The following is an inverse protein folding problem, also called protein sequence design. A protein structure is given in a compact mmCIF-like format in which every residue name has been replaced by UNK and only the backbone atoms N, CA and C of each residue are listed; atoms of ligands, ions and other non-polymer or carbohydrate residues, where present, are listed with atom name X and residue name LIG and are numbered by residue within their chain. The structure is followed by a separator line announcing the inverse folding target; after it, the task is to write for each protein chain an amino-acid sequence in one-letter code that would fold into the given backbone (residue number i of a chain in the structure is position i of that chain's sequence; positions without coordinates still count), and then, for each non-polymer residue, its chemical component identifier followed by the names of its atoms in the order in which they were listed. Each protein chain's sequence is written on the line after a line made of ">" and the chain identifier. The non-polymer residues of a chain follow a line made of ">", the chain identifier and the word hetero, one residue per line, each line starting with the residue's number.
data_IF_572356110058
#
_entry.id   IF_572356110058
#
_cell.length_a   1.000
_cell.length_b   1.000
_cell.length_c   1.000
_cell.angle_alpha   90.00
_cell.angle_beta   90.00
_cell.angle_gamma   90.00
#
_symmetry.space_group_name_H-M   'P 1'
#
loop_
_entity.id
_entity.type
_entity.pdbx_description
1 polymer ?
#
# COMPACT_ATOMS: atom_id res chain seq x y z
N UNK A 1 33.64 5.58 69.81
CA UNK A 1 34.30 5.59 68.23
C UNK A 1 33.49 5.86 67.58
N UNK A 2 33.52 6.91 66.37
CA UNK A 2 33.18 7.58 65.59
C UNK A 2 32.14 6.78 64.72
N UNK A 3 31.29 7.59 64.48
CA UNK A 3 30.06 7.47 63.56
C UNK A 3 30.23 7.68 62.21
N UNK A 4 30.12 6.66 61.52
CA UNK A 4 30.54 6.85 59.90
C UNK A 4 29.46 7.19 59.30
N UNK A 5 28.85 8.21 59.36
CA UNK A 5 27.72 8.50 58.54
C UNK A 5 28.30 9.44 56.83
N UNK A 6 29.50 9.35 56.77
CA UNK A 6 30.36 9.71 55.48
C UNK A 6 29.94 9.30 54.23
N UNK A 7 29.71 7.92 54.37
CA UNK A 7 29.40 7.29 53.12
C UNK A 7 28.34 7.30 52.32
N UNK A 8 27.37 7.54 52.74
CA UNK A 8 25.71 8.02 52.33
C UNK A 8 25.86 9.32 51.65
N UNK A 9 26.43 9.94 51.79
CA UNK A 9 26.59 11.51 51.63
C UNK A 9 26.79 11.29 49.76
N UNK A 10 27.91 10.27 49.58
CA UNK A 10 28.67 10.15 48.32
C UNK A 10 28.12 9.62 47.54
N UNK A 11 26.83 8.72 47.82
CA UNK A 11 26.40 7.56 46.85
C UNK A 11 24.62 8.41 45.96
N UNK A 12 24.72 9.53 46.95
CA UNK A 12 23.33 10.60 46.08
C UNK A 12 23.76 11.19 44.96
N UNK A 13 24.99 11.72 44.49
CA UNK A 13 25.73 12.25 44.23
C UNK A 13 25.76 12.40 42.86
N UNK A 14 25.46 11.00 42.39
CA UNK A 14 26.22 10.00 41.00
C UNK A 14 25.21 10.08 40.42
N UNK A 15 23.63 10.21 40.48
CA UNK A 15 22.81 9.71 39.79
C UNK A 15 21.84 10.87 39.16
N UNK A 16 23.00 12.07 38.62
CA UNK A 16 22.39 13.64 38.53
C UNK A 16 23.42 13.15 36.59
N UNK A 17 23.88 12.91 36.27
CA UNK A 17 24.32 12.82 34.64
C UNK A 17 24.23 12.08 33.79
N UNK A 18 23.04 11.69 33.71
CA UNK A 18 23.01 10.76 32.71
C UNK A 18 21.79 10.94 31.96
N UNK A 19 22.13 11.00 30.56
CA UNK A 19 21.25 11.43 29.05
C UNK A 19 20.35 12.52 29.10
N UNK A 20 21.19 13.61 28.74
CA UNK A 20 21.46 14.25 27.16
C UNK A 20 21.69 13.84 26.42
N UNK A 21 21.24 12.77 25.54
CA UNK A 21 21.83 12.22 24.01
C UNK A 21 21.32 13.45 22.92
N UNK A 22 21.90 14.39 23.06
CA UNK A 22 21.97 15.13 21.71
C UNK A 22 21.96 14.35 20.68
N UNK A 23 21.13 13.48 20.01
CA UNK A 23 21.28 13.02 18.88
C UNK A 23 21.40 13.78 17.31
N UNK A 24 22.53 14.06 17.28
CA UNK A 24 22.78 14.72 15.67
C UNK A 24 22.10 14.18 14.73
N UNK A 25 21.14 14.59 14.67
CA UNK A 25 20.16 14.62 12.62
C UNK A 25 20.82 15.26 11.78
N UNK A 26 21.84 14.51 10.91
CA UNK A 26 22.29 14.92 9.47
C UNK A 26 20.91 14.80 8.49
N UNK A 27 21.08 15.97 7.84
CA UNK A 27 20.15 15.41 6.56
C UNK A 27 20.71 16.10 5.61
N UNK A 28 20.94 14.84 4.84
CA UNK A 28 21.42 14.52 3.29
C UNK A 28 20.53 14.67 1.79
N UNK A 29 20.04 15.43 1.24
CA UNK A 29 19.78 15.82 0.12
C UNK A 29 20.18 15.33 -1.67
N UNK A 30 19.62 14.64 -2.41
CA UNK A 30 20.06 14.49 -3.51
C UNK A 30 19.64 15.78 -4.19
N UNK A 31 20.38 16.13 -5.23
CA UNK A 31 20.77 17.14 -6.22
C UNK A 31 18.85 17.54 -6.84
N UNK A 32 18.10 16.56 -6.68
CA UNK A 32 16.49 16.56 -6.67
C UNK A 32 15.89 17.00 -5.47
N UNK A 33 16.54 17.24 -4.31
CA UNK A 33 15.70 17.39 -3.35
C UNK A 33 14.77 16.47 -2.17
N UNK A 34 15.11 15.42 -2.85
CA UNK A 34 14.56 14.27 -1.61
C UNK A 34 15.39 13.76 -0.77
N UNK A 35 14.67 13.61 0.34
CA UNK A 35 15.10 13.16 1.84
C UNK A 35 15.74 11.45 1.39
N UNK A 36 16.86 11.33 1.78
CA UNK A 36 17.19 9.69 2.14
C UNK A 36 17.85 9.86 3.55
N UNK A 37 17.09 9.16 4.35
CA UNK A 37 17.22 8.27 5.53
C UNK A 37 17.88 8.81 6.77
N UNK A 38 17.11 8.81 8.18
CA UNK A 38 17.79 9.39 9.44
C UNK A 38 18.12 8.47 10.18
N UNK A 39 19.28 8.35 10.38
CA UNK A 39 19.74 6.85 11.52
C UNK A 39 21.40 6.93 11.95
N UNK A 40 21.70 6.85 13.37
CA UNK A 40 23.15 6.51 13.10
C UNK A 40 23.60 5.03 12.55
N UNK A 41 24.68 5.49 12.08
CA UNK A 41 25.06 4.09 10.90
C UNK A 41 26.17 3.27 11.59
N UNK A 42 25.58 1.97 12.05
CA UNK A 42 26.59 0.92 12.36
C UNK A 42 26.43 -0.53 11.49
N UNK A 43 26.25 -0.21 10.47
CA UNK A 43 25.69 -1.74 9.89
C UNK A 43 25.65 -1.20 8.61
N UNK A 44 25.97 -0.36 7.84
CA UNK A 44 26.46 0.07 6.43
C UNK A 44 27.20 -0.26 6.10
N UNK A 45 28.12 -1.71 5.85
CA UNK A 45 29.27 -2.34 5.30
C UNK A 45 28.66 -3.32 4.73
N UNK A 46 28.38 -3.20 3.49
CA UNK A 46 28.36 -4.20 2.23
C UNK A 46 27.25 -4.38 1.75
N UNK A 47 26.01 -4.10 1.39
CA UNK A 47 24.75 -4.20 0.66
C UNK A 47 25.26 -4.16 -0.56
N UNK A 48 25.98 -5.36 -1.49
CA UNK A 48 26.68 -5.72 -2.68
C UNK A 48 25.66 -4.97 -3.62
N UNK A 49 26.17 -4.24 -4.60
CA UNK A 49 25.43 -4.65 -6.21
C UNK A 49 24.92 -5.60 -6.40
N UNK A 50 23.90 -6.42 -6.01
CA UNK A 50 23.14 -6.72 -6.83
C UNK A 50 21.90 -6.43 -7.08
N UNK A 51 22.52 -6.24 -8.71
CA UNK A 51 21.51 -6.34 -9.34
C UNK A 51 20.60 -6.79 -9.72
N UNK A 52 18.86 -6.70 -8.85
CA UNK A 52 18.14 -7.44 -8.79
C UNK A 52 18.02 -6.70 -10.63
N UNK A 53 18.79 -7.39 -11.31
CA UNK A 53 17.90 -7.85 -12.98
C UNK A 53 17.00 -9.28 -12.07
N UNK A 54 15.63 -8.49 -11.44
CA UNK A 54 14.22 -9.31 -11.73
C UNK A 54 14.25 -9.56 -13.44
N UNK A 55 14.28 -10.60 -13.71
CA UNK A 55 13.52 -10.62 -14.95
C UNK A 55 12.43 -10.03 -14.85
N UNK A 56 12.37 -9.12 -15.64
CA UNK A 56 10.92 -8.60 -15.81
C UNK A 56 10.54 -9.81 -16.98
N UNK A 57 10.01 -10.71 -16.85
CA UNK A 57 9.35 -11.53 -17.22
C UNK A 57 7.93 -11.16 -17.88
N UNK A 58 8.23 -11.29 -19.25
CA UNK A 58 8.10 -10.20 -20.44
C UNK A 58 6.37 -10.50 -20.09
N UNK A 59 5.91 -9.39 -19.29
CA UNK A 59 4.39 -9.49 -18.54
C UNK A 59 3.39 -9.18 -19.98
N UNK A 60 3.03 -10.67 -20.60
CA UNK A 60 2.20 -10.28 -21.59
C UNK A 60 0.87 -9.02 -21.77
N UNK A 61 1.49 -8.34 -22.40
CA UNK A 61 1.09 -6.79 -22.38
C UNK A 61 0.30 -6.85 -22.92
N UNK A 62 -1.20 -6.91 -21.89
CA UNK A 62 -2.48 -7.18 -22.39
C UNK A 62 -3.01 -6.06 -22.77
N UNK A 63 -3.88 -5.57 -23.71
CA UNK A 63 -4.36 -4.26 -24.40
C UNK A 63 -5.63 -4.32 -23.58
N UNK A 64 -5.90 -2.88 -23.22
CA UNK A 64 -7.53 -2.63 -22.46
C UNK A 64 -8.50 -2.92 -23.11
N UNK A 65 -8.41 -3.41 -24.58
CA UNK A 65 -9.62 -3.66 -25.41
C UNK A 65 -10.10 -4.82 -25.13
N UNK A 66 -8.62 -5.76 -24.51
CA UNK A 66 -8.53 -7.53 -24.84
C UNK A 66 -9.01 -7.69 -23.06
N UNK A 67 -8.68 -6.67 -22.19
CA UNK A 67 -8.89 -7.04 -20.89
C UNK A 67 -10.36 -7.15 -20.60
N UNK A 68 -11.73 -6.05 -21.10
CA UNK A 68 -12.70 -5.83 -21.12
C UNK A 68 -13.29 -6.86 -21.65
N UNK A 69 -13.07 -7.48 -22.36
CA UNK A 69 -13.81 -8.76 -23.15
C UNK A 69 -13.56 -9.81 -22.32
N UNK A 70 -13.05 -10.24 -21.41
CA UNK A 70 -12.46 -11.20 -20.35
C UNK A 70 -13.63 -10.98 -19.15
N UNK A 71 -13.97 -9.54 -18.85
CA UNK A 71 -14.94 -8.77 -17.30
C UNK A 71 -15.89 -8.48 -18.03
N UNK A 72 -16.82 -9.46 -16.77
CA UNK A 72 -18.44 -9.36 -16.86
C UNK A 72 -18.89 -8.20 -15.77
N UNK A 73 -19.20 -7.19 -16.53
CA UNK A 73 -19.88 -6.41 -15.12
C UNK A 73 -21.85 -6.99 -14.99
N UNK A 74 -22.33 -6.78 -14.01
CA UNK A 74 -23.96 -6.72 -14.12
C UNK A 74 -24.47 -7.06 -12.31
N UNK A 75 -25.46 -6.44 -12.48
CA UNK A 75 -26.26 -5.47 -13.52
C UNK A 75 -25.71 -3.80 -13.35
N UNK A 76 -25.75 -3.58 -14.44
CA UNK A 76 -25.31 -2.38 -14.97
C UNK A 76 -26.51 -1.64 -15.91
N UNK A 77 -27.26 -0.33 -15.14
CA UNK A 77 -26.97 0.28 -13.55
C UNK A 77 -27.40 -0.81 -12.52
N UNK A 78 -26.24 -0.69 -11.51
CA UNK A 78 -26.68 -0.96 -10.26
C UNK A 78 -27.61 -1.05 -9.74
N UNK A 79 -28.35 -2.05 -8.77
CA UNK A 79 -29.71 -1.29 -7.85
C UNK A 79 -28.33 -1.97 -6.27
N UNK A 80 -28.87 -3.29 -6.18
CA UNK A 80 -28.24 -3.57 -4.69
C UNK A 80 -26.68 -3.89 -4.65
N UNK A 81 -26.48 -5.20 -5.59
CA UNK A 81 -25.51 -5.83 -5.47
C UNK A 81 -24.77 -5.68 -7.16
N UNK A 82 -23.43 -4.95 -6.93
CA UNK A 82 -22.38 -5.32 -8.29
C UNK A 82 -21.97 -7.07 -8.76
N UNK A 83 -22.05 -7.44 -9.18
CA UNK A 83 -21.18 -8.80 -9.51
C UNK A 83 -20.76 -8.79 -10.84
N UNK A 84 -19.65 -9.09 -10.68
CA UNK A 84 -18.18 -8.67 -11.22
C UNK A 84 -17.55 -10.30 -11.61
N UNK A 85 -17.62 -10.60 -12.82
CA UNK A 85 -16.72 -11.86 -13.16
C UNK A 85 -15.85 -11.76 -14.13
N UNK A 86 -14.53 -12.37 -14.28
CA UNK A 86 -13.77 -12.76 -15.23
C UNK A 86 -13.16 -14.01 -15.62
N UNK A 87 -12.14 -14.08 -16.59
CA UNK A 87 -11.72 -15.28 -17.03
C UNK A 87 -10.41 -15.58 -16.03
N UNK A 88 -10.20 -17.01 -16.39
CA UNK A 88 -9.23 -17.25 -15.61
C UNK A 88 -7.53 -16.18 -16.00
N UNK A 89 -7.47 -16.39 -17.32
CA UNK A 89 -6.31 -15.26 -18.07
C UNK A 89 -6.26 -13.53 -17.18
N UNK A 90 -8.09 -13.37 -16.72
CA UNK A 90 -7.58 -12.15 -16.23
C UNK A 90 -6.81 -11.85 -14.81
N UNK A 91 -7.65 -13.24 -14.21
CA UNK A 91 -7.43 -13.58 -12.80
C UNK A 91 -5.83 -13.68 -12.29
N UNK A 92 -5.32 -14.05 -13.45
CA UNK A 92 -3.29 -14.12 -12.57
C UNK A 92 -2.99 -12.56 -12.82
N UNK A 93 -3.82 -11.72 -13.61
CA UNK A 93 -3.23 -10.55 -13.90
C UNK A 93 -3.91 -9.40 -12.90
N UNK A 94 -4.87 -9.54 -12.63
CA UNK A 94 -5.30 -8.61 -11.80
C UNK A 94 -4.48 -9.26 -10.77
N UNK A 95 -4.54 -7.89 -9.76
CA UNK A 95 -3.91 -7.66 -8.11
C UNK A 95 -4.67 -7.05 -7.17
N UNK A 96 -5.55 -6.28 -7.24
CA UNK A 96 -6.51 -5.49 -6.86
C UNK A 96 -7.87 -5.25 -7.67
N UNK A 97 -8.99 -4.67 -7.04
CA UNK A 97 -10.06 -4.97 -7.81
C UNK A 97 -10.74 -3.28 -6.58
N UNK A 98 -10.57 -2.18 -7.36
CA UNK A 98 -11.03 -0.69 -6.05
C UNK A 98 -12.55 -0.11 -6.53
N UNK A 99 -13.39 0.45 -5.74
CA UNK A 99 -14.70 0.95 -6.61
C UNK A 99 -14.70 2.22 -5.37
N UNK A 100 -14.88 3.13 -5.78
CA UNK A 100 -15.25 4.75 -5.40
C UNK A 100 -16.22 5.35 -6.04
N UNK A 101 -16.41 6.32 -5.35
CA UNK A 101 -17.21 7.52 -6.22
C UNK A 101 -17.21 8.51 -6.97
N UNK A 102 -17.73 9.23 -7.79
CA UNK A 102 -17.03 9.76 -8.78
C UNK A 102 -16.77 11.03 -7.95
N UNK A 103 -17.51 11.68 -6.99
CA UNK A 103 -17.45 13.11 -6.39
C UNK A 103 -16.59 12.86 -5.08
N UNK A 104 -16.15 11.62 -5.11
CA UNK A 104 -15.31 10.98 -4.00
C UNK A 104 -13.90 10.29 -3.68
N UNK A 105 -12.77 10.83 -3.91
CA UNK A 105 -11.68 9.99 -3.88
C UNK A 105 -11.39 8.87 -2.60
N UNK A 106 -12.16 8.91 -1.86
CA UNK A 106 -12.19 7.58 -0.96
C UNK A 106 -12.78 6.30 -1.20
N UNK A 107 -12.10 5.41 -1.66
CA UNK A 107 -11.89 3.66 -1.59
C UNK A 107 -13.16 3.65 -0.97
N UNK A 108 -14.52 2.81 -1.57
CA UNK A 108 -16.00 2.90 -1.06
C UNK A 108 -15.86 1.25 -0.42
N UNK A 109 -14.70 0.53 -1.41
CA UNK A 109 -14.65 -0.81 -1.55
C UNK A 109 -13.09 -1.18 -2.19
N UNK A 110 -12.50 -2.14 -1.39
CA UNK A 110 -11.06 -2.52 -1.83
C UNK A 110 -11.05 -3.81 -1.65
N UNK A 111 -10.62 -4.72 -2.47
CA UNK A 111 -10.36 -5.98 -2.62
C UNK A 111 -8.80 -6.25 -3.33
N UNK A 112 -8.08 -7.10 -2.79
CA UNK A 112 -6.65 -8.09 -3.59
C UNK A 112 -7.21 -9.43 -4.00
N UNK A 113 -6.65 -9.20 -5.03
CA UNK A 113 -7.03 -10.61 -5.86
C UNK A 113 -5.94 -11.28 -5.56
N UNK A 114 -6.21 -12.35 -4.52
CA UNK A 114 -5.39 -13.69 -4.16
C UNK A 114 -5.54 -14.68 -5.46
N UNK A 115 -4.25 -15.14 -5.63
CA UNK A 115 -4.54 -16.32 -6.17
C UNK A 115 -5.71 -17.75 -6.14
N UNK A 116 -6.55 -17.84 -6.66
CA UNK A 116 -7.54 -18.65 -6.17
C UNK A 116 -8.36 -18.51 -5.57
N UNK A 117 -8.57 -16.56 -5.59
CA UNK A 117 -9.91 -15.96 -4.77
C UNK A 117 -11.45 -16.06 -6.86
N UNK A 118 -12.82 -16.23 -6.39
CA UNK A 118 -13.72 -17.31 -7.36
C UNK A 118 -13.86 -16.90 -8.57
N UNK A 119 -12.72 -15.87 -8.99
CA UNK A 119 -13.13 -15.22 -10.80
C UNK A 119 -14.06 -14.92 -10.55
N UNK A 120 -15.16 -14.36 -9.35
CA UNK A 120 -16.42 -13.31 -9.17
C UNK A 120 -15.98 -12.59 -7.93
N UNK A 121 -16.82 -11.67 -8.27
CA UNK A 121 -16.50 -10.62 -7.09
C UNK A 121 -17.83 -10.12 -6.96
N UNK A 122 -18.32 -9.96 -5.73
CA UNK A 122 -20.09 -9.49 -5.21
C UNK A 122 -19.43 -8.29 -4.21
N UNK A 123 -19.97 -6.97 -4.78
CA UNK A 123 -20.11 -5.23 -4.10
C UNK A 123 -21.08 -5.43 -3.46
N UNK A 124 -21.51 -5.11 -2.62
CA UNK A 124 -22.90 -5.02 -1.51
C UNK A 124 -23.13 -3.16 -1.82
N UNK A 125 -23.92 -3.00 -2.63
CA UNK A 125 -24.38 -1.32 -2.69
C UNK A 125 -25.50 -0.83 -1.95
N UNK A 126 -25.79 -1.87 -1.50
CA UNK A 126 -27.36 -0.97 -0.67
C UNK A 126 -27.12 0.16 0.07
N UNK A 127 -26.48 -0.12 0.71
CA UNK A 127 -25.86 1.83 1.57
C UNK A 127 -25.14 2.82 1.05
N UNK A 128 -25.30 2.80 -0.35
CA UNK A 128 -24.31 3.69 -1.18
C UNK A 128 -25.63 4.47 -2.43
N UNK A 129 -25.21 6.02 -2.15
CA UNK A 129 -25.92 7.11 -3.03
C UNK A 129 -25.85 6.62 -4.27
N UNK A 130 -27.35 7.94 -4.90
CA UNK A 130 -26.96 7.10 -6.24
C UNK A 130 -26.15 8.16 -6.85
N UNK A 131 -25.87 7.83 -7.49
CA UNK A 131 -24.63 8.53 -8.79
C UNK A 131 -23.75 7.49 -9.54
N UNK A 132 -22.31 8.31 -9.72
CA UNK A 132 -21.46 7.41 -10.51
C UNK A 132 -20.40 7.06 -10.06
N UNK A 133 -20.17 5.72 -9.99
CA UNK A 133 -18.94 4.96 -9.38
C UNK A 133 -17.76 4.74 -10.28
N UNK A 134 -16.64 4.69 -9.74
CA UNK A 134 -15.49 4.11 -10.92
C UNK A 134 -14.82 2.52 -10.18
N UNK A 135 -15.01 2.29 -11.38
CA UNK A 135 -14.64 0.59 -10.81
C UNK A 135 -12.89 0.24 -11.37
N UNK A 136 -11.94 0.72 -10.22
CA UNK A 136 -10.80 0.45 -10.87
C UNK A 136 -9.91 -0.87 -10.77
N UNK A 137 -9.61 -1.76 -11.89
CA UNK A 137 -8.59 -2.81 -11.47
C UNK A 137 -7.13 -2.39 -11.44
N UNK A 138 -6.02 -2.75 -11.18
CA UNK A 138 -4.45 -2.69 -10.77
C UNK A 138 -4.69 -4.19 -11.20
N UNK A 139 -3.96 -4.04 -12.13
CA UNK A 139 -2.83 -5.15 -12.78
C UNK A 139 -1.81 -5.55 -11.79
N UNK A 140 -0.76 -6.69 -11.84
CA UNK A 140 0.60 -6.69 -10.89
C UNK A 140 1.35 -6.32 -11.86
N UNK A 141 1.51 -5.92 -12.79
CA UNK A 141 2.13 -4.90 -13.95
C UNK A 141 1.98 -3.26 -13.52
N UNK A 142 1.37 -3.20 -12.67
CA UNK A 142 1.18 -1.71 -12.60
C UNK A 142 0.54 -0.77 -13.14
N UNK A 143 -0.41 -1.52 -14.15
CA UNK A 143 -1.16 -0.97 -15.18
C UNK A 143 -2.84 -0.97 -14.33
N UNK A 144 -3.48 0.45 -14.53
CA UNK A 144 -4.65 0.47 -13.91
C UNK A 144 -5.80 0.92 -15.52
N UNK A 145 -6.64 -0.13 -15.16
CA UNK A 145 -7.81 0.51 -16.20
C UNK A 145 -9.17 0.49 -14.87
N UNK A 146 -10.13 1.42 -15.59
CA UNK A 146 -11.00 2.27 -14.84
C UNK A 146 -12.45 1.87 -16.03
N UNK A 147 -13.68 1.72 -15.67
CA UNK A 147 -14.75 1.79 -16.03
C UNK A 147 -15.74 2.47 -14.81
N UNK A 148 -16.34 3.29 -15.70
CA UNK A 148 -17.62 3.81 -15.06
C UNK A 148 -19.00 3.13 -14.85
N UNK A 149 -19.46 2.99 -13.65
CA UNK A 149 -20.99 2.38 -13.45
C UNK A 149 -21.92 3.43 -12.58
N UNK A 150 -23.09 3.48 -13.06
CA UNK A 150 -24.48 4.20 -12.44
C UNK A 150 -24.99 3.42 -11.27
N UNK A 151 -25.19 4.00 -10.29
CA UNK A 151 -26.07 3.56 -9.06
C UNK A 151 -27.88 4.08 -9.37
N UNK A 152 -28.40 3.49 -9.24
CA UNK A 152 -30.08 3.92 -9.46
C UNK A 152 -30.62 3.46 -8.21
#
# INVERSE_FOLDING_TARGET
>A
MRKNYLSVLFLCSTLGTLYAQQTEVYFKYDESGNQRYRGPDSAAKQAAEGSKTTSLTLSQMMDEKTFWKQIRLYPVPVNDILTIDWTEEADNLIQSVSLYQHSTVHWKFQQENLPGLNKHLKINMTGYDFGVYVLRFTLKDGKVFSKNITKR
#
